data_IF_580951021759
#
_entry.id   IF_580951021759
#
_cell.length_a   1.000
_cell.length_b   1.000
_cell.length_c   1.000
_cell.angle_alpha   90.00
_cell.angle_beta   90.00
_cell.angle_gamma   90.00
#
_symmetry.space_group_name_H-M   'P 1'
#
loop_
_entity.id
_entity.type
_entity.pdbx_description
1 polymer ?
#
# COMPACT_ATOMS: atom_id res chain seq x y z
N UNK A 1 -18.66 22.39 -1.89
CA UNK A 1 -18.07 21.57 -1.40
C UNK A 1 -17.44 22.03 -0.12
N UNK A 2 -17.38 21.05 0.93
CA UNK A 2 -16.55 21.56 2.01
C UNK A 2 -15.58 20.44 2.41
N UNK A 3 -14.48 21.03 3.52
CA UNK A 3 -13.97 19.46 3.54
C UNK A 3 -14.30 19.09 4.62
N UNK A 4 -14.27 17.82 5.18
CA UNK A 4 -14.59 17.14 6.30
C UNK A 4 -13.81 17.50 7.25
N UNK A 5 -13.71 17.81 8.87
CA UNK A 5 -13.09 18.14 9.70
C UNK A 5 -12.01 17.14 9.93
N UNK A 6 -10.63 17.66 9.87
CA UNK A 6 -9.28 16.87 10.26
C UNK A 6 -9.30 16.69 11.75
N UNK A 7 -8.45 15.64 12.01
CA UNK A 7 -8.01 15.57 13.64
C UNK A 7 -7.79 17.03 14.24
N UNK A 8 -7.55 16.32 15.41
CA UNK A 8 -7.09 18.13 16.39
C UNK A 8 -5.96 18.03 16.16
N UNK A 9 -5.12 19.09 16.78
CA UNK A 9 -3.70 19.31 17.41
C UNK A 9 -2.88 19.06 16.57
N UNK A 10 -3.11 19.99 15.17
CA UNK A 10 -1.42 19.54 14.61
C UNK A 10 -1.76 18.33 13.28
N UNK A 11 -2.37 17.29 13.73
CA UNK A 11 -2.50 15.95 13.23
C UNK A 11 -3.43 16.79 11.79
N UNK A 12 -2.94 15.58 10.89
CA UNK A 12 -4.01 15.29 9.39
C UNK A 12 -4.27 13.76 9.56
N UNK A 13 -4.83 14.08 8.64
CA UNK A 13 -5.07 12.24 7.79
C UNK A 13 -4.22 12.05 7.12
N UNK A 14 -3.73 10.96 7.21
CA UNK A 14 -2.63 9.84 6.81
C UNK A 14 -2.99 9.13 5.85
N UNK A 15 -4.61 8.23 5.92
CA UNK A 15 -5.19 7.56 4.34
C UNK A 15 -6.04 8.38 3.71
N UNK A 16 -6.43 7.80 2.79
CA UNK A 16 -7.72 8.16 2.13
C UNK A 16 -8.88 7.71 2.62
N UNK A 17 -9.00 6.55 3.85
CA UNK A 17 -10.01 6.05 4.40
C UNK A 17 -10.64 7.47 5.52
N UNK A 18 -9.43 8.34 6.00
CA UNK A 18 -9.49 9.42 7.24
C UNK A 18 -9.90 8.53 8.42
N UNK A 19 -9.47 7.50 8.43
CA UNK A 19 -9.38 6.37 9.53
C UNK A 19 -8.17 6.54 10.88
N UNK A 20 -7.14 6.90 9.96
CA UNK A 20 -5.64 7.09 10.62
C UNK A 20 -4.99 8.42 10.60
N UNK A 21 -4.67 8.83 11.66
CA UNK A 21 -4.06 10.45 11.73
C UNK A 21 -2.41 10.34 11.65
N UNK A 22 -2.05 11.22 11.17
CA UNK A 22 -0.33 11.45 11.27
C UNK A 22 0.00 12.91 11.84
N UNK A 23 1.24 12.91 12.79
CA UNK A 23 1.92 14.38 12.99
C UNK A 23 2.55 14.97 11.89
N UNK A 24 1.37 16.06 11.62
CA UNK A 24 1.85 17.01 10.57
C UNK A 24 2.04 17.86 11.23
N UNK A 25 2.87 18.28 12.18
CA UNK A 25 3.40 19.45 12.66
C UNK A 25 4.23 20.75 12.03
N UNK A 26 4.75 19.95 10.96
CA UNK A 26 5.49 20.94 9.97
C UNK A 26 4.23 21.49 8.91
N UNK A 27 2.88 21.47 9.05
CA UNK A 27 2.45 21.82 8.28
C UNK A 27 1.58 23.31 9.06
N UNK A 28 0.46 23.63 8.54
CA UNK A 28 -0.73 24.68 9.25
C UNK A 28 -1.98 24.50 7.82
N UNK A 29 -2.95 24.12 8.40
CA UNK A 29 -3.79 24.58 7.91
C UNK A 29 -4.26 24.94 8.47
N UNK A 30 -5.32 25.97 7.35
CA UNK A 30 -5.68 27.10 7.68
C UNK A 30 -7.47 27.21 7.04
N UNK A 31 -8.76 26.85 7.54
CA UNK A 31 -10.01 26.84 7.22
C UNK A 31 -10.56 28.27 6.67
N UNK A 32 -11.67 28.25 5.31
CA UNK A 32 -11.77 29.19 5.04
C UNK A 32 -12.25 30.38 6.87
N UNK A 33 -12.26 31.95 6.59
CA UNK A 33 -12.49 32.39 7.51
C UNK A 33 -14.36 31.85 7.61
N UNK A 34 -14.90 31.97 9.05
CA UNK A 34 -15.80 31.51 9.20
C UNK A 34 -17.39 32.63 9.13
N UNK A 35 -16.65 33.52 8.34
CA UNK A 35 -18.01 34.45 8.40
C UNK A 35 -18.02 35.10 6.37
N UNK A 36 -17.64 33.42 5.80
CA UNK A 36 -18.37 33.30 4.39
C UNK A 36 -20.10 32.96 4.15
N UNK A 37 -21.10 33.23 5.19
CA UNK A 37 -22.41 33.01 4.45
C UNK A 37 -22.73 33.14 3.27
N UNK A 38 -22.36 32.53 2.37
CA UNK A 38 -22.85 33.21 0.58
C UNK A 38 -23.24 32.07 0.13
N UNK A 39 -24.27 31.73 -0.68
CA UNK A 39 -24.48 30.08 -1.83
C UNK A 39 -23.69 30.40 -2.93
N UNK A 40 -22.70 31.11 -3.00
CA UNK A 40 -21.96 30.93 -4.01
C UNK A 40 -20.40 31.90 -3.63
N UNK A 41 -20.02 31.49 -2.67
CA UNK A 41 -18.73 31.77 -2.06
C UNK A 41 -17.41 30.53 -2.40
N UNK A 42 -16.93 30.70 -3.13
CA UNK A 42 -15.74 29.61 -3.60
C UNK A 42 -15.13 29.27 -2.08
N UNK A 43 -15.03 28.41 -0.96
CA UNK A 43 -14.32 28.07 -0.10
C UNK A 43 -12.81 27.93 -0.32
N UNK A 44 -12.13 28.62 -0.04
CA UNK A 44 -10.52 28.38 0.02
C UNK A 44 -10.31 28.16 0.91
N UNK A 45 -9.40 26.63 1.28
CA UNK A 45 -8.36 26.02 2.34
C UNK A 45 -7.10 26.57 1.69
N UNK A 46 -6.39 27.02 2.67
CA UNK A 46 -4.50 26.82 2.50
C UNK A 46 -3.68 25.77 3.83
N UNK A 47 -3.30 25.01 2.52
CA UNK A 47 -1.87 24.16 3.36
C UNK A 47 -0.91 25.00 3.36
N UNK A 48 0.01 25.14 4.46
CA UNK A 48 1.06 25.75 4.51
C UNK A 48 2.28 24.83 5.21
N UNK A 49 3.76 24.81 4.69
CA UNK A 49 4.59 24.64 5.56
C UNK A 49 5.36 26.14 6.04
N UNK A 50 5.39 25.53 7.54
CA UNK A 50 5.84 26.43 8.36
C UNK A 50 7.29 27.00 8.35
N UNK A 51 8.08 26.18 7.97
CA UNK A 51 9.37 26.52 7.92
C UNK A 51 9.76 25.94 6.64
N UNK A 52 10.98 24.33 7.03
CA UNK A 52 11.22 23.96 5.74
C UNK A 52 10.51 22.62 5.78
N UNK A 53 11.11 22.27 4.25
CA UNK A 53 10.57 20.81 4.28
C UNK A 53 10.81 19.82 5.13
N UNK A 54 10.30 18.71 5.87
CA UNK A 54 10.56 17.92 6.96
C UNK A 54 11.62 16.98 6.41
N UNK A 55 12.16 16.60 7.88
CA UNK A 55 13.46 15.69 7.53
C UNK A 55 12.51 14.37 6.83
N UNK A 56 11.67 13.70 7.18
CA UNK A 56 11.00 12.78 7.07
C UNK A 56 9.85 12.94 6.08
N UNK A 57 9.47 12.17 4.76
CA UNK A 57 8.37 12.10 3.93
C UNK A 57 7.18 12.10 4.60
N UNK A 58 5.98 12.71 4.05
CA UNK A 58 4.41 11.95 4.39
C UNK A 58 3.42 12.37 3.46
N UNK A 59 2.42 11.59 3.72
CA UNK A 59 1.44 12.21 2.61
C UNK A 59 0.29 12.53 3.61
N UNK A 60 -0.14 13.46 3.43
CA UNK A 60 -1.70 13.92 4.04
C UNK A 60 -2.98 13.97 3.34
N UNK A 61 -3.85 13.46 3.76
CA UNK A 61 -5.19 13.05 2.97
C UNK A 61 -6.75 14.20 3.41
N UNK A 62 -7.04 14.46 2.03
CA UNK A 62 -8.65 15.54 2.64
C UNK A 62 -9.67 14.67 1.90
N UNK A 63 -10.95 14.66 2.31
CA UNK A 63 -11.92 14.31 1.60
C UNK A 63 -13.13 15.70 1.93
N UNK A 64 -13.57 15.90 0.30
CA UNK A 64 -14.22 16.90 0.40
C UNK A 64 -16.24 16.49 0.22
N UNK A 65 -16.99 16.91 1.03
CA UNK A 65 -18.36 16.57 0.54
C UNK A 65 -19.35 17.49 -0.13
N UNK A 66 -20.08 17.59 -1.05
CA UNK A 66 -20.67 18.73 -1.40
C UNK A 66 -22.03 18.53 -0.01
N UNK A 67 -22.25 19.70 0.34
CA UNK A 67 -23.40 19.93 1.49
C UNK A 67 -24.99 19.67 0.85
N UNK A 68 -25.59 18.67 1.75
CA UNK A 68 -26.97 18.55 1.23
C UNK A 68 -27.85 19.75 1.18
N UNK A 69 -28.62 19.91 -0.24
CA UNK A 69 -28.92 21.12 -0.55
C UNK A 69 -30.12 20.29 0.42
N UNK A 70 -30.95 21.40 1.33
CA UNK A 70 -32.57 20.58 2.24
C UNK A 70 -33.51 21.08 1.10
N UNK A 71 -33.68 19.95 0.52
CA UNK A 71 -35.16 20.41 -0.38
C UNK A 71 -35.53 18.68 -0.56
N UNK A 72 -36.41 18.10 0.95
CA UNK A 72 -37.54 16.96 0.12
C UNK A 72 -37.08 15.94 1.07
N UNK A 73 -37.60 15.41 1.60
CA UNK A 73 -37.80 13.82 1.96
C UNK A 73 -38.12 12.93 0.79
N UNK A 74 -36.71 12.29 0.44
CA UNK A 74 -36.71 11.61 -1.03
C UNK A 74 -35.92 10.41 -0.23
N UNK A 75 -36.19 9.17 0.11
CA UNK A 75 -35.77 7.78 0.16
C UNK A 75 -33.90 7.64 -0.71
N UNK A 76 -33.17 7.57 0.23
CA UNK A 76 -31.80 7.13 -0.07
C UNK A 76 -32.16 6.24 -1.11
N UNK A 77 -31.44 5.99 -2.24
CA UNK A 77 -30.90 5.17 -3.28
C UNK A 77 -29.40 5.65 -3.29
N UNK A 78 -28.54 4.41 -2.86
CA UNK A 78 -27.07 4.75 -3.43
C UNK A 78 -26.90 4.32 -4.77
N UNK A 79 -26.35 5.63 -5.39
CA UNK A 79 -25.82 5.53 -7.04
C UNK A 79 -25.23 6.78 -7.28
N UNK A 80 -23.90 6.77 -7.55
CA UNK A 80 -23.20 7.56 -8.09
C UNK A 80 -22.44 8.53 -7.37
N UNK A 81 -20.56 8.82 -8.10
CA UNK A 81 -19.22 8.91 -7.85
C UNK A 81 -19.25 10.56 -7.63
N UNK A 82 -20.25 11.31 -7.37
CA UNK A 82 -20.00 12.80 -7.42
C UNK A 82 -20.11 14.06 -6.63
N UNK A 83 -20.43 13.38 -5.64
CA UNK A 83 -20.37 14.25 -4.19
C UNK A 83 -19.68 14.27 -3.15
N UNK A 84 -18.28 13.49 -3.58
CA UNK A 84 -17.17 13.65 -2.45
C UNK A 84 -15.82 13.89 -3.70
N UNK A 85 -15.06 14.13 -3.28
CA UNK A 85 -13.46 14.14 -3.42
C UNK A 85 -12.51 13.64 -3.01
N UNK A 86 -11.60 13.15 -2.74
CA UNK A 86 -10.61 12.99 -2.06
C UNK A 86 -8.96 13.98 -2.66
N UNK A 87 -8.71 14.68 -1.61
CA UNK A 87 -7.20 14.96 -1.68
C UNK A 87 -5.45 14.76 -1.22
N UNK A 88 -5.18 13.84 -2.10
CA UNK A 88 -3.67 13.26 -1.47
C UNK A 88 -2.43 14.60 -1.45
N UNK A 89 -2.25 14.56 -0.75
CA UNK A 89 -0.57 15.75 -0.85
C UNK A 89 0.49 15.32 -0.19
N UNK A 90 2.00 14.75 -1.35
CA UNK A 90 2.76 14.58 -0.47
C UNK A 90 3.42 15.12 -0.23
N UNK A 91 3.98 15.46 0.91
CA UNK A 91 5.21 16.04 1.32
C UNK A 91 6.55 15.53 1.57
N UNK A 92 7.64 16.05 0.07
CA UNK A 92 8.57 15.26 0.17
C UNK A 92 9.63 15.20 1.26
N UNK A 93 10.46 15.09 1.40
CA UNK A 93 12.25 15.31 2.01
C UNK A 93 13.03 16.41 1.86
N UNK A 94 13.46 17.55 2.81
CA UNK A 94 14.54 18.12 2.50
C UNK A 94 15.53 17.62 1.34
N UNK A 95 15.85 16.52 1.67
CA UNK A 95 17.10 16.06 0.97
C UNK A 95 16.06 14.74 0.37
N UNK A 96 15.72 14.18 -1.18
CA UNK A 96 15.23 13.59 -1.85
C UNK A 96 15.97 12.09 -1.81
N UNK A 97 14.91 11.37 -1.57
CA UNK A 97 15.80 9.92 -1.95
C UNK A 97 15.80 9.24 -2.88
N UNK A 98 16.20 9.09 -4.28
CA UNK A 98 16.10 8.42 -5.05
C UNK A 98 16.09 7.03 -5.38
N UNK A 99 15.12 6.15 -5.94
CA UNK A 99 15.41 5.31 -6.25
C UNK A 99 16.48 4.35 -7.16
N UNK A 100 17.26 3.21 -6.25
CA UNK A 100 18.34 2.61 -7.15
C UNK A 100 17.51 2.50 -8.73
N UNK A 101 18.83 2.84 -9.24
CA UNK A 101 18.67 2.60 -10.83
C UNK A 101 18.04 0.93 -11.49
N UNK A 102 18.55 0.21 -10.34
CA UNK A 102 17.79 -1.26 -10.78
C UNK A 102 16.32 -1.22 -10.44
N UNK A 103 15.64 -0.53 -9.16
CA UNK A 103 14.31 -0.30 -8.88
C UNK A 103 13.93 0.80 -9.48
N UNK A 104 14.35 1.49 -10.99
CA UNK A 104 13.26 2.28 -11.51
C UNK A 104 12.58 1.38 -12.77
N UNK A 105 10.95 1.42 -12.69
CA UNK A 105 10.62 0.74 -13.56
C UNK A 105 10.64 1.33 -14.69
N UNK A 106 10.89 0.78 -16.13
CA UNK A 106 10.79 1.64 -17.41
C UNK A 106 10.01 0.82 -18.22
N UNK A 107 9.89 -0.95 -18.24
CA UNK A 107 9.29 -1.46 -18.90
C UNK A 107 9.10 -2.81 -18.49
N UNK A 108 8.25 -3.59 -18.70
CA UNK A 108 7.70 -4.91 -18.37
C UNK A 108 7.55 -4.82 -17.07
N UNK A 109 8.66 -5.79 -16.12
CA UNK A 109 8.40 -5.57 -14.87
C UNK A 109 9.05 -5.68 -13.97
N UNK A 110 9.54 -5.21 -12.96
CA UNK A 110 10.57 -5.11 -11.61
C UNK A 110 9.85 -5.82 -10.72
N UNK A 111 10.86 -6.55 -9.93
CA UNK A 111 10.27 -7.07 -8.65
C UNK A 111 11.09 -6.19 -7.54
N UNK A 112 10.29 -6.26 -6.30
CA UNK A 112 10.85 -5.29 -5.36
C UNK A 112 10.53 -6.01 -3.68
N UNK A 113 11.54 -6.36 -2.97
CA UNK A 113 10.96 -7.06 -1.88
C UNK A 113 11.51 -6.29 -0.73
N UNK A 114 10.68 -6.06 -0.06
CA UNK A 114 10.05 -5.54 1.93
C UNK A 114 10.33 -7.06 3.06
N UNK A 115 11.61 -6.99 3.11
CA UNK A 115 12.38 -8.11 4.45
C UNK A 115 12.12 -7.66 5.62
N UNK A 116 12.33 -8.84 6.62
CA UNK A 116 12.43 -8.82 7.94
C UNK A 116 13.71 -7.61 8.83
N UNK A 117 14.82 -7.92 7.67
CA UNK A 117 15.83 -6.70 7.85
C UNK A 117 16.13 -5.25 7.56
N UNK A 118 14.90 -5.41 6.06
CA UNK A 118 15.21 -3.83 5.60
C UNK A 118 13.99 -3.29 5.97
N UNK A 119 13.00 -3.72 6.73
CA UNK A 119 11.50 -3.39 6.46
C UNK A 119 10.92 -2.17 5.78
N UNK A 120 11.52 -1.81 4.60
CA UNK A 120 11.30 -0.51 3.71
C UNK A 120 12.08 -0.97 2.53
N UNK A 121 11.52 -0.59 1.45
CA UNK A 121 12.41 -0.52 0.03
C UNK A 121 11.64 0.54 -0.97
N UNK A 122 12.16 1.11 -1.49
CA UNK A 122 12.55 2.61 -2.55
C UNK A 122 12.22 2.10 -4.23
N UNK A 123 11.91 2.38 -5.03
CA UNK A 123 11.37 2.40 -6.35
C UNK A 123 10.96 3.14 -7.15
N UNK A 124 11.13 3.18 -8.13
CA UNK A 124 10.74 4.49 -9.24
C UNK A 124 9.73 4.34 -10.26
N UNK A 125 9.06 5.35 -10.55
CA UNK A 125 8.80 5.41 -12.38
C UNK A 125 9.76 5.88 -12.67
N UNK A 126 9.62 5.62 -14.29
CA UNK A 126 10.49 6.37 -15.39
C UNK A 126 9.82 7.44 -15.79
N UNK A 127 11.06 8.47 -16.13
CA UNK A 127 10.44 9.44 -16.56
C UNK A 127 8.72 10.07 -16.92
N UNK A 128 8.18 10.63 -16.81
CA UNK A 128 6.76 11.12 -17.35
C UNK A 128 5.75 10.08 -17.08
N UNK A 129 6.47 8.59 -15.75
CA UNK A 129 5.16 7.99 -16.05
C UNK A 129 4.67 8.25 -14.65
N UNK A 130 3.78 8.00 -14.11
CA UNK A 130 2.59 8.33 -13.19
C UNK A 130 2.37 6.79 -12.66
N UNK A 131 2.10 6.60 -11.33
CA UNK A 131 2.60 5.48 -10.47
C UNK A 131 0.37 5.21 -10.48
N UNK A 132 0.37 4.15 -10.32
CA UNK A 132 -1.21 3.16 -10.44
C UNK A 132 -1.40 2.30 -9.26
N UNK A 133 -1.58 2.48 -8.51
CA UNK A 133 -3.00 2.98 -8.16
C UNK A 133 -2.20 4.68 -7.99
N UNK A 134 -3.57 5.58 -8.17
CA UNK A 134 -3.19 7.08 -7.85
C UNK A 134 -2.90 7.39 -6.36
N UNK A 135 -3.83 6.57 -5.38
CA UNK A 135 -3.59 6.44 -4.13
C UNK A 135 -2.71 5.72 -3.51
N UNK A 136 -2.00 6.57 -2.81
CA UNK A 136 -0.46 5.77 -2.57
C UNK A 136 -0.71 4.66 -1.14
N UNK A 137 -1.88 5.01 -0.70
CA UNK A 137 -2.48 3.94 -0.07
C UNK A 137 -3.17 2.80 -0.38
N UNK A 138 -3.15 2.68 -2.23
CA UNK A 138 -3.98 1.48 -2.61
C UNK A 138 -2.81 0.62 -3.87
N UNK A 139 -3.49 -0.48 -3.53
CA UNK A 139 -2.31 -1.32 -4.40
C UNK A 139 -3.13 -2.35 -5.08
N UNK A 140 -2.63 -2.90 -6.65
CA UNK A 140 -3.32 -3.77 -7.27
C UNK A 140 -2.96 -5.21 -6.87
N UNK A 141 -3.65 -6.10 -6.88
CA UNK A 141 -3.74 -7.40 -6.87
C UNK A 141 -4.22 -8.25 -8.60
N UNK A 142 -3.54 -9.19 -8.17
CA UNK A 142 -4.14 -10.51 -9.26
C UNK A 142 -5.50 -10.78 -8.35
N UNK A 143 -6.73 -10.79 -9.42
CA UNK A 143 -7.59 -12.09 -8.96
C UNK A 143 -7.47 -12.62 -9.74
N UNK A 144 -7.77 -14.25 -8.93
CA UNK A 144 -8.43 -15.04 -9.63
C UNK A 144 -9.23 -15.40 -10.58
N UNK A 145 -8.83 -16.09 -11.56
CA UNK A 145 -9.54 -16.01 -12.65
C UNK A 145 -11.03 -16.36 -12.15
N UNK A 146 -12.16 -15.88 -12.78
CA UNK A 146 -13.67 -16.72 -12.32
C UNK A 146 -14.18 -17.46 -14.02
N UNK A 147 -14.12 -18.48 -13.66
CA UNK A 147 -14.60 -19.28 -14.37
C UNK A 147 -15.82 -18.95 -15.55
N UNK A 148 -15.83 -17.87 -16.50
CA UNK A 148 -17.00 -17.95 -16.99
C UNK A 148 -16.08 -17.73 -18.58
N UNK A 149 -16.22 -18.58 -19.18
CA UNK A 149 -15.77 -18.91 -20.76
C UNK A 149 -14.38 -18.71 -21.16
N UNK A 150 -13.91 -18.80 -22.39
CA UNK A 150 -13.00 -19.55 -23.13
C UNK A 150 -11.78 -18.51 -23.24
N UNK A 151 -11.39 -18.08 -22.20
CA UNK A 151 -10.24 -16.17 -22.69
C UNK A 151 -10.32 -16.22 -20.97
N UNK A 152 -9.58 -16.91 -20.06
CA UNK A 152 -8.64 -16.81 -18.86
C UNK A 152 -7.87 -15.02 -18.88
N UNK A 153 -9.01 -14.14 -19.12
CA UNK A 153 -8.00 -12.94 -19.07
C UNK A 153 -7.93 -12.32 -17.07
N UNK A 154 -6.54 -12.10 -16.49
CA UNK A 154 -6.45 -11.80 -15.31
C UNK A 154 -6.72 -10.63 -15.03
N UNK A 155 -7.98 -10.45 -14.14
CA UNK A 155 -8.37 -8.92 -13.86
C UNK A 155 -7.58 -8.45 -13.01
N UNK A 156 -7.47 -7.25 -12.76
CA UNK A 156 -6.41 -6.69 -11.30
C UNK A 156 -7.50 -6.10 -10.67
N UNK A 157 -7.42 -5.73 -9.21
CA UNK A 157 -8.22 -5.04 -8.51
C UNK A 157 -7.95 -4.74 -7.60
N UNK A 158 -7.58 -3.35 -7.75
CA UNK A 158 -7.37 -2.34 -6.77
C UNK A 158 -8.15 -2.19 -4.80
N UNK A 159 -6.79 -2.71 -4.48
CA UNK A 159 -7.37 -2.86 -2.68
C UNK A 159 -6.48 -1.81 -1.37
N UNK A 160 -6.84 -1.60 -0.54
CA UNK A 160 -6.11 -0.48 0.54
C UNK A 160 -5.11 -1.45 1.04
N UNK A 161 -3.82 -1.02 1.01
CA UNK A 161 -2.17 -1.22 1.23
C UNK A 161 -2.13 -1.83 2.70
N UNK A 162 -3.18 -1.00 3.52
CA UNK A 162 -3.20 -1.40 5.41
C UNK A 162 -3.72 -2.91 5.37
N UNK A 163 -4.91 -3.42 4.13
CA UNK A 163 -5.64 -4.36 4.73
C UNK A 163 -4.67 -5.81 4.52
N UNK A 164 -3.59 -5.33 3.65
CA UNK A 164 -2.66 -6.99 3.12
C UNK A 164 -1.56 -6.48 4.24
N UNK A 165 -0.91 -5.43 4.60
CA UNK A 165 0.59 -5.43 5.56
C UNK A 165 0.16 -4.13 6.64
N UNK A 166 -0.44 -4.76 7.65
CA UNK A 166 -0.87 -3.62 8.72
C UNK A 166 0.60 -2.31 8.79
N UNK A 167 -0.16 -1.42 8.99
CA UNK A 167 0.71 0.01 9.20
C UNK A 167 1.59 0.37 8.27
N UNK A 168 1.75 -0.16 7.00
CA UNK A 168 2.37 0.12 6.18
C UNK A 168 2.12 1.21 5.41
N UNK A 169 2.77 2.21 4.93
CA UNK A 169 2.77 3.64 3.95
C UNK A 169 3.92 3.31 2.80
N UNK A 170 3.28 4.08 1.84
CA UNK A 170 3.91 4.14 0.71
C UNK A 170 3.84 6.26 0.36
N UNK A 171 5.10 6.56 0.53
CA UNK A 171 5.45 7.61 0.56
C UNK A 171 6.24 8.24 -0.56
N UNK A 172 5.76 9.49 -1.23
CA UNK A 172 7.21 9.59 -2.29
C UNK A 172 7.62 10.44 -1.98
N UNK A 173 9.24 10.13 -1.85
CA UNK A 173 10.44 10.69 -1.56
C UNK A 173 11.64 11.55 -2.23
N UNK A 174 10.90 11.18 -4.07
CA UNK A 174 11.46 12.62 -5.35
C UNK A 174 10.78 12.75 -6.37
N UNK A 175 10.51 13.62 -6.43
CA UNK A 175 10.04 14.34 -7.53
C UNK A 175 11.14 14.85 -9.08
N UNK A 176 12.02 14.52 -8.94
CA UNK A 176 13.10 14.43 -9.81
C UNK A 176 12.51 14.34 -11.43
N UNK A 177 13.39 13.77 -12.34
CA UNK A 177 13.66 13.06 -13.43
C UNK A 177 12.40 11.68 -13.56
N UNK A 178 12.92 11.42 -12.37
CA UNK A 178 12.03 10.13 -12.16
C UNK A 178 11.55 10.06 -10.45
N UNK A 179 9.91 9.57 -10.54
CA UNK A 179 9.60 10.10 -9.35
C UNK A 179 9.78 8.90 -8.45
N UNK A 180 10.33 9.17 -7.06
CA UNK A 180 11.05 7.92 -6.45
C UNK A 180 9.63 7.45 -4.91
N UNK A 181 9.50 6.40 -4.80
CA UNK A 181 8.62 6.07 -3.89
C UNK A 181 8.65 5.08 -2.55
N UNK A 182 9.00 5.34 -1.22
CA UNK A 182 9.42 4.61 -0.09
C UNK A 182 8.59 4.05 0.53
N UNK A 183 8.19 2.76 0.09
CA UNK A 183 7.60 1.43 0.93
C UNK A 183 7.88 1.47 1.88
N UNK A 184 7.54 1.58 3.37
CA UNK A 184 7.82 1.09 4.48
C UNK A 184 6.97 0.28 5.24
N UNK A 185 7.11 -1.13 5.70
CA UNK A 185 6.38 -1.98 6.63
C UNK A 185 6.67 -2.24 7.95
N UNK A 186 6.66 -1.47 8.90
CA UNK A 186 7.01 -1.58 10.44
C UNK A 186 6.57 -3.21 10.87
N UNK A 187 5.63 -3.22 9.88
CA UNK A 187 5.04 -4.67 11.21
C UNK A 187 4.76 -5.61 10.18
N UNK A 188 5.33 -6.49 9.61
CA UNK A 188 5.15 -7.55 8.65
C UNK A 188 4.10 -8.19 9.10
N UNK A 189 3.35 -8.73 7.48
CA UNK A 189 2.17 -9.39 7.49
C UNK A 189 2.19 -11.01 8.49
N UNK A 190 1.31 -11.61 8.67
CA UNK A 190 1.11 -12.88 9.35
C UNK A 190 1.56 -13.88 7.90
N UNK A 191 1.01 -13.58 6.95
CA UNK A 191 1.77 -14.29 5.69
C UNK A 191 2.20 -13.54 4.66
N UNK A 192 3.02 -13.86 4.16
CA UNK A 192 3.71 -13.09 2.59
C UNK A 192 3.15 -12.39 1.60
N UNK A 193 2.98 -11.33 1.42
CA UNK A 193 2.05 -10.72 0.54
C UNK A 193 2.72 -10.50 -0.73
N UNK A 194 2.09 -10.02 -1.73
CA UNK A 194 2.32 -10.12 -3.25
C UNK A 194 1.40 -9.30 -3.08
N UNK A 195 1.39 -7.96 -4.12
CA UNK A 195 0.86 -6.86 -4.68
C UNK A 195 1.57 -6.28 -5.77
N UNK A 196 1.18 -5.46 -6.49
CA UNK A 196 1.89 -3.87 -7.74
C UNK A 196 1.22 -3.07 -7.67
N UNK A 197 2.30 -2.32 -8.37
CA UNK A 197 1.94 -0.85 -8.91
C UNK A 197 2.10 -1.09 -10.42
N UNK A 198 1.78 0.02 -10.86
CA UNK A 198 1.96 0.18 -12.29
C UNK A 198 2.35 1.79 -12.36
N UNK A 199 3.67 1.41 -13.50
CA UNK A 199 4.25 3.38 -13.62
C UNK A 199 3.59 3.18 -15.30
N UNK A 200 2.97 4.23 -15.97
CA UNK A 200 2.37 4.21 -16.72
C UNK A 200 2.66 5.72 -17.56
N UNK A 201 2.97 5.57 -18.53
CA UNK A 201 3.11 7.05 -19.15
C UNK A 201 2.02 7.60 -19.18
N UNK A 202 1.56 9.13 -19.26
CA UNK A 202 0.20 10.11 -19.08
C UNK A 202 0.18 10.49 -20.60
N UNK A 203 0.74 9.53 -21.45
CA UNK A 203 0.50 10.11 -23.12
C UNK A 203 -0.93 9.54 -23.50
N UNK A 204 -1.75 11.18 -23.26
CA UNK A 204 -3.20 11.15 -23.64
C UNK A 204 -3.15 11.50 -25.10
N UNK A 205 -3.65 10.67 -26.00
CA UNK A 205 -3.84 11.30 -27.54
C UNK A 205 -2.76 11.49 -28.24
N UNK A 206 -2.05 10.14 -29.03
CA UNK A 206 -1.64 9.78 -30.30
C UNK A 206 -1.72 8.37 -30.85
N UNK A 207 -2.11 8.68 -31.92
CA UNK A 207 -2.19 7.20 -33.04
C UNK A 207 -0.80 6.79 -33.16
N UNK A 208 -0.08 6.04 -31.74
CA UNK A 208 0.87 5.40 -31.98
C UNK A 208 0.65 4.05 -32.08
N UNK A 209 1.13 3.40 -33.31
CA UNK A 209 1.23 1.75 -33.50
C UNK A 209 2.16 1.32 -32.29
N UNK A 210 2.56 1.38 -31.33
CA UNK A 210 3.31 0.79 -30.28
C UNK A 210 2.45 1.03 -28.91
N UNK A 211 2.52 -0.32 -28.48
CA UNK A 211 1.22 -0.71 -27.22
C UNK A 211 1.66 0.53 -25.62
N UNK A 212 0.66 0.76 -25.09
CA UNK A 212 0.87 1.60 -23.71
C UNK A 212 2.24 0.67 -23.12
N UNK A 213 3.32 1.59 -22.85
CA UNK A 213 4.37 1.28 -21.96
C UNK A 213 4.07 1.46 -20.56
N UNK A 214 3.16 0.47 -20.15
CA UNK A 214 3.41 0.07 -18.51
C UNK A 214 4.22 -0.71 -18.32
N UNK A 215 4.86 -0.02 -17.02
CA UNK A 215 5.87 -1.04 -16.63
C UNK A 215 5.15 -1.75 -14.88
N UNK A 216 5.42 -2.79 -14.63
CA UNK A 216 4.54 -3.41 -13.53
C UNK A 216 5.92 -3.38 -12.68
N UNK A 217 5.83 -2.53 -11.08
CA UNK A 217 6.66 -2.85 -9.90
C UNK A 217 5.66 -3.75 -8.86
N UNK A 218 6.36 -5.49 -8.99
CA UNK A 218 5.87 -6.24 -8.35
C UNK A 218 6.55 -5.95 -6.88
N UNK A 219 5.90 -6.09 -5.71
CA UNK A 219 6.46 -6.24 -4.33
C UNK A 219 5.75 -7.87 -3.78
N UNK A 220 7.12 -8.03 -3.25
CA UNK A 220 7.02 -8.68 -1.91
C UNK A 220 6.98 -8.30 -0.48
N UNK A 221 6.19 -8.53 -0.21
CA UNK A 221 6.74 -8.12 1.58
C UNK A 221 6.47 -9.57 1.99
N UNK A 222 7.80 -9.63 3.14
CA UNK A 222 8.19 -10.83 3.78
C UNK A 222 7.27 -11.54 5.00
N UNK A 223 6.48 -12.51 5.19
CA UNK A 223 5.81 -12.75 6.72
C UNK A 223 6.73 -12.41 7.69
N UNK A 224 6.17 -12.09 8.87
CA UNK A 224 7.02 -11.42 9.95
C UNK A 224 7.06 -13.05 10.40
N UNK A 225 8.71 -12.87 10.86
CA UNK A 225 9.47 -14.45 11.21
C UNK A 225 8.79 -14.56 12.69
N UNK A 226 8.40 -15.62 12.75
CA UNK A 226 7.85 -16.59 13.77
C UNK A 226 8.98 -16.55 14.83
N UNK A 227 8.63 -16.10 16.02
CA UNK A 227 9.64 -16.59 16.95
C UNK A 227 9.97 -17.93 17.50
N UNK A 228 9.18 -18.81 16.88
CA UNK A 228 9.48 -20.08 17.18
C UNK A 228 9.77 -20.90 16.39
N UNK A 229 10.51 -20.52 15.30
CA UNK A 229 11.42 -21.04 14.31
C UNK A 229 13.13 -21.26 14.54
N UNK A 230 13.90 -21.18 15.83
CA UNK A 230 14.51 -21.02 16.29
C UNK A 230 14.65 -22.26 16.98
N UNK A 231 15.50 -23.04 15.54
CA UNK A 231 16.59 -24.00 15.60
C UNK A 231 16.59 -25.26 16.18
N UNK A 232 16.38 -26.38 16.24
CA UNK A 232 16.07 -27.58 17.21
C UNK A 232 17.08 -28.01 16.59
N UNK A 233 18.26 -27.95 17.79
CA UNK A 233 19.55 -29.24 17.08
C UNK A 233 19.37 -30.43 16.93
N UNK A 234 20.15 -30.88 16.03
CA UNK A 234 19.84 -32.29 15.64
C UNK A 234 20.58 -33.02 17.45
N UNK A 235 20.27 -33.94 17.75
CA UNK A 235 20.64 -34.74 18.40
C UNK A 235 21.65 -35.52 18.37
N UNK A 236 22.94 -34.80 18.95
CA UNK A 236 24.59 -35.66 18.95
C UNK A 236 24.10 -36.64 19.55
N UNK A 237 24.41 -37.79 18.76
CA UNK A 237 24.71 -39.30 19.69
C UNK A 237 26.13 -39.38 20.22
N UNK A 238 25.75 -39.57 21.65
CA UNK A 238 26.33 -39.40 22.72
C UNK A 238 26.12 -40.34 23.58
N UNK A 239 26.94 -41.64 24.40
CA UNK A 239 26.63 -42.59 24.80
C UNK A 239 26.34 -42.82 26.39
N UNK A 240 25.10 -43.20 26.83
CA UNK A 240 25.06 -44.03 28.14
C UNK A 240 25.71 -43.16 29.79
N UNK A 241 24.44 -43.26 30.40
CA UNK A 241 23.59 -43.90 31.22
C UNK A 241 22.96 -43.52 32.22
N UNK A 242 21.77 -44.52 31.96
CA UNK A 242 20.81 -43.92 32.54
C UNK A 242 20.49 -44.27 34.08
N UNK A 243 19.01 -43.52 34.62
CA UNK A 243 18.23 -44.07 35.88
C UNK A 243 16.67 -44.45 35.01
N UNK A 244 15.72 -45.51 35.88
CA UNK A 244 14.70 -45.55 35.47
C UNK A 244 13.54 -44.48 35.93
N UNK A 245 12.60 -44.43 35.14
CA UNK A 245 11.08 -44.73 35.96
C UNK A 245 10.03 -44.14 34.94
N UNK A 246 9.10 -45.05 34.96
CA UNK A 246 7.87 -44.89 34.87
C UNK A 246 6.86 -44.76 33.51
N UNK A 247 6.16 -45.98 33.13
CA UNK A 247 5.26 -45.94 31.60
C UNK A 247 3.99 -45.24 31.59
N UNK A 248 4.07 -44.85 30.56
CA UNK A 248 2.77 -44.55 29.93
C UNK A 248 2.63 -45.40 28.13
N UNK A 249 2.32 -46.51 28.28
CA UNK A 249 2.25 -46.98 26.94
C UNK A 249 0.71 -46.38 26.11
N UNK A 250 0.57 -46.46 25.60
CA UNK A 250 -0.09 -46.86 23.91
C UNK A 250 -0.53 -45.92 23.53
N UNK A 251 -0.75 -46.05 21.35
CA UNK A 251 -0.68 -46.91 21.20
C UNK A 251 -0.54 -46.45 19.61
N UNK A 252 0.90 -46.58 18.85
CA UNK A 252 0.64 -45.91 17.23
C UNK A 252 0.46 -47.02 16.48
N UNK A 253 -0.59 -46.24 15.33
CA UNK A 253 -0.92 -47.22 14.03
C UNK A 253 -0.50 -45.94 13.06
N UNK A 254 0.45 -46.96 12.77
CA UNK A 254 1.26 -46.59 11.07
C UNK A 254 0.27 -47.14 9.89
N UNK A 255 -0.60 -46.73 8.95
CA UNK A 255 -0.76 -47.43 8.36
C UNK A 255 0.29 -46.90 6.92
N UNK A 256 0.99 -48.06 6.64
CA UNK A 256 2.01 -47.77 5.70
C UNK A 256 1.11 -48.02 3.96
N UNK A 257 1.14 -47.57 3.09
CA UNK A 257 0.86 -47.75 1.64
C UNK A 257 2.23 -46.86 1.23
N UNK A 258 2.88 -48.46 0.71
CA UNK A 258 3.78 -49.02 0.02
C UNK A 258 3.35 -49.23 -1.66
N UNK A 259 3.20 -48.14 -2.21
CA UNK A 259 3.25 -48.75 -3.51
C UNK A 259 4.47 -48.43 -4.32
N UNK A 260 5.48 -49.35 -4.89
CA UNK A 260 6.53 -49.49 -5.79
C UNK A 260 6.22 -49.19 -6.93
N UNK A 261 7.44 -48.66 -7.25
CA UNK A 261 7.15 -47.54 -8.52
C UNK A 261 7.15 -48.63 -9.91
N UNK A 262 7.45 -48.18 -11.14
CA UNK A 262 7.78 -48.74 -12.08
C UNK A 262 8.19 -47.62 -13.50
N UNK A 263 9.56 -47.81 -14.05
CA UNK A 263 9.96 -47.08 -14.90
C UNK A 263 8.91 -47.81 -16.77
N UNK A 264 8.90 -47.02 -17.33
CA UNK A 264 9.17 -46.18 -18.53
C UNK A 264 9.26 -44.95 -18.90
#
# INVERSE_FOLDING_TARGET
MELRENPTDGKLWGNSACTKAIDAASLTFKPPPSNTKGSDVQQTYSLELKENLPTYPFTVYFSCVKKPTDHGSGRVTASGPANSCLIQVSVLPTEPVPAPETNVCREGQISVAVTSDTKTVTFGCDKDAILKPALLDHVLIEKAPQSEGDQRTATEKEVVLQDLVPNSSLVATDQAATAAYTLSCPDLPASAQNFFYKCASSTTGGISKGGQKECKVLVTVEQNPDPSATTTPPPSSGVQRGVMSSACMIVSISFAALVAGKWF
#
